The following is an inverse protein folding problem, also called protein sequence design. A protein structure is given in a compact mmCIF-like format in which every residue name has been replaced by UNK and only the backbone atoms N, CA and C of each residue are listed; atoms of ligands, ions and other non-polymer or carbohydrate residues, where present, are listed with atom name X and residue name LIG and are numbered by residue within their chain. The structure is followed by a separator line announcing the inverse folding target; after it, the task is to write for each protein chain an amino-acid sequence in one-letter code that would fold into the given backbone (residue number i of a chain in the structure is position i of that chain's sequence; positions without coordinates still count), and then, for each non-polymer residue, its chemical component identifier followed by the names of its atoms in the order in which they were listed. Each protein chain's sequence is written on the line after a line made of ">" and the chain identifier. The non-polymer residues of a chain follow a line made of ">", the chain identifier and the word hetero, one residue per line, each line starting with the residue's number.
data_IF_880654820914
#
_entry.id   IF_880654820914
#
_cell.length_a   1.000
_cell.length_b   1.000
_cell.length_c   1.000
_cell.angle_alpha   90.00
_cell.angle_beta   90.00
_cell.angle_gamma   90.00
#
_symmetry.space_group_name_H-M   'P 1'
#
loop_
_entity.id
_entity.type
_entity.pdbx_description
1 polymer ?
#
# COMPACT_ATOMS: atom_id res chain seq x y z
N UNK A 1 -6.95 -28.21 12.11
CA UNK A 1 -8.68 -27.97 12.20
C UNK A 1 -8.52 -26.29 11.50
N UNK A 2 -8.75 -26.15 10.40
CA UNK A 2 -9.16 -25.48 9.10
C UNK A 2 -10.35 -24.39 10.46
N UNK A 3 -10.61 -23.43 10.59
CA UNK A 3 -12.15 -22.54 11.45
C UNK A 3 -12.76 -22.13 10.32
N UNK A 4 -13.94 -23.07 9.86
CA UNK A 4 -14.14 -22.38 8.69
C UNK A 4 -14.89 -20.70 8.26
N UNK A 5 -13.69 -20.11 8.61
CA UNK A 5 -13.86 -18.75 8.12
C UNK A 5 -15.33 -18.06 7.42
N UNK A 6 -16.03 -17.48 7.91
CA UNK A 6 -17.27 -16.40 7.80
C UNK A 6 -16.51 -15.74 6.24
N UNK A 7 -17.54 -15.63 5.42
CA UNK A 7 -17.49 -14.45 4.37
C UNK A 7 -17.19 -13.08 4.84
N UNK A 8 -17.99 -12.75 5.92
CA UNK A 8 -17.47 -11.72 6.98
C UNK A 8 -15.86 -11.64 7.10
N UNK A 9 -15.51 -11.94 7.90
CA UNK A 9 -14.51 -12.40 8.84
C UNK A 9 -13.11 -12.66 7.52
N UNK A 10 -13.05 -13.44 6.27
CA UNK A 10 -12.23 -13.56 5.32
C UNK A 10 -12.62 -11.97 4.50
N UNK A 11 -13.34 -11.08 4.43
CA UNK A 11 -13.07 -9.91 4.07
C UNK A 11 -12.63 -9.07 4.50
N UNK A 12 -12.58 -8.76 5.96
CA UNK A 12 -12.21 -8.07 7.22
C UNK A 12 -10.40 -8.79 7.12
N UNK A 13 -10.09 -9.67 6.93
CA UNK A 13 -9.14 -10.60 7.08
C UNK A 13 -8.23 -9.76 5.87
N UNK A 14 -8.81 -9.76 4.68
CA UNK A 14 -8.69 -9.08 3.38
C UNK A 14 -8.09 -7.58 3.61
N UNK A 15 -9.37 -7.29 3.65
CA UNK A 15 -9.16 -5.18 4.40
C UNK A 15 -7.90 -5.34 5.25
N UNK A 16 -7.71 -6.05 6.16
CA UNK A 16 -6.52 -5.76 7.25
C UNK A 16 -4.68 -5.85 6.39
N UNK A 17 -4.78 -6.78 5.54
CA UNK A 17 -3.66 -7.00 4.87
C UNK A 17 -3.27 -6.35 3.60
N UNK A 18 -4.63 -5.58 3.02
CA UNK A 18 -4.56 -4.57 2.38
C UNK A 18 -4.38 -3.17 2.97
N UNK A 19 -4.64 -2.91 4.27
CA UNK A 19 -4.09 -2.21 4.74
C UNK A 19 -3.21 -2.00 5.46
N UNK A 20 -1.94 -2.97 5.74
CA UNK A 20 -0.82 -2.90 6.07
C UNK A 20 0.03 -3.02 5.02
N UNK A 21 -0.54 -3.73 3.65
CA UNK A 21 0.72 -3.88 2.55
C UNK A 21 0.80 -2.46 1.67
N UNK A 22 -0.36 -1.39 1.79
CA UNK A 22 -0.24 -0.09 1.24
C UNK A 22 0.00 1.34 2.68
N UNK A 23 -0.32 0.92 4.30
CA UNK A 23 0.65 1.78 4.80
C UNK A 23 2.41 1.20 4.38
N UNK A 24 2.78 0.46 4.48
CA UNK A 24 3.99 -0.35 4.64
C UNK A 24 4.32 0.08 3.38
N UNK A 25 4.04 0.46 2.15
CA UNK A 25 4.15 1.12 1.19
C UNK A 25 4.42 2.34 0.89
N UNK A 26 3.36 3.26 1.79
CA UNK A 26 3.38 4.43 1.77
C UNK A 26 4.67 5.18 2.68
N UNK A 27 5.19 4.52 3.65
CA UNK A 27 6.50 4.43 4.45
C UNK A 27 7.34 4.52 3.65
N UNK A 28 7.85 3.33 2.44
CA UNK A 28 9.08 3.29 2.12
C UNK A 28 9.01 4.23 0.83
N UNK A 29 8.27 4.67 0.31
CA UNK A 29 7.95 5.85 -0.57
C UNK A 29 8.23 6.99 0.19
N UNK A 30 8.11 7.43 1.24
CA UNK A 30 8.82 8.81 2.28
C UNK A 30 9.69 8.31 2.72
N UNK A 31 10.34 7.08 2.67
CA UNK A 31 12.17 7.13 2.95
C UNK A 31 13.00 7.39 1.76
N UNK A 32 12.27 7.05 0.51
CA UNK A 32 12.78 7.44 -0.38
C UNK A 32 12.36 8.66 -0.97
N UNK A 33 11.80 9.63 -0.94
CA UNK A 33 11.22 10.59 -1.48
C UNK A 33 12.28 11.71 0.11
N UNK A 34 12.79 11.19 1.29
CA UNK A 34 13.38 11.84 1.74
C UNK A 34 14.75 12.16 1.20
N UNK A 35 14.89 10.91 0.85
CA UNK A 35 16.41 10.70 0.15
C UNK A 35 16.16 11.59 -1.18
N UNK A 36 15.79 11.33 -1.93
CA UNK A 36 15.02 12.77 -3.56
C UNK A 36 15.05 13.39 -2.91
N UNK A 37 14.72 14.15 -1.88
CA UNK A 37 14.46 15.69 -1.41
C UNK A 37 15.98 16.64 -1.92
N UNK A 38 17.10 15.55 -1.10
CA UNK A 38 18.81 16.30 -1.53
C UNK A 38 19.03 16.60 -2.89
N UNK A 39 18.32 15.53 -4.02
CA UNK A 39 18.98 15.52 -4.95
C UNK A 39 18.14 16.24 -6.16
N UNK A 40 16.69 16.23 -5.59
CA UNK A 40 15.83 16.83 -6.55
C UNK A 40 14.77 17.20 -6.00
N UNK A 41 14.52 18.52 -5.48
CA UNK A 41 13.14 18.51 -4.27
C UNK A 41 11.88 18.12 -5.05
N UNK A 42 11.67 18.34 -6.22
CA UNK A 42 10.29 18.06 -6.64
C UNK A 42 9.85 17.02 -7.07
N UNK A 43 10.76 15.89 -7.07
CA UNK A 43 10.84 14.25 -7.04
C UNK A 43 10.57 13.79 -5.72
N UNK A 44 11.05 14.36 -4.43
CA UNK A 44 10.99 14.27 -3.16
C UNK A 44 9.46 14.96 -2.34
N UNK A 45 9.33 16.22 -3.42
CA UNK A 45 7.68 16.47 -2.65
C UNK A 45 7.02 15.63 -3.48
N UNK A 46 7.07 14.69 -4.64
CA UNK A 46 5.71 14.10 -5.33
C UNK A 46 5.78 12.69 -4.50
N UNK A 47 7.40 12.13 -4.19
CA UNK A 47 7.10 11.32 -3.44
C UNK A 47 6.54 11.23 -1.87
N UNK A 48 6.28 12.25 -1.39
CA UNK A 48 5.73 12.32 -0.34
C UNK A 48 4.22 12.63 -0.17
N UNK A 49 3.92 13.15 -1.29
CA UNK A 49 2.38 13.44 -1.76
C UNK A 49 2.10 12.26 -2.14
N UNK A 50 2.42 11.03 -3.29
CA UNK A 50 2.05 9.54 -3.41
C UNK A 50 1.90 9.02 -1.32
N UNK A 51 2.58 9.08 -0.63
CA UNK A 51 2.69 7.96 0.45
C UNK A 51 1.74 9.39 1.31
N UNK A 52 1.75 10.40 1.66
CA UNK A 52 0.41 10.67 2.13
C UNK A 52 -0.84 10.18 1.24
N UNK A 53 -1.20 10.33 0.17
CA UNK A 53 -2.49 9.48 -0.64
C UNK A 53 -2.96 8.00 0.42
N UNK A 54 -1.28 7.20 -0.52
CA UNK A 54 -1.75 5.79 0.34
C UNK A 54 -1.60 5.93 1.73
N UNK A 55 -0.99 6.81 2.24
CA UNK A 55 -1.18 6.55 4.12
C UNK A 55 -3.33 6.82 4.21
N UNK A 56 -3.78 7.49 3.51
CA UNK A 56 -5.00 7.98 3.43
C UNK A 56 -5.90 6.89 3.24
N UNK A 57 -5.71 6.01 1.89
CA UNK A 57 -6.12 4.69 1.62
C UNK A 57 -6.13 3.74 2.53
N UNK A 58 -5.13 3.69 2.92
CA UNK A 58 -4.23 2.21 4.05
C UNK A 58 -5.74 2.36 5.18
N UNK A 59 -5.93 3.72 5.85
CA UNK A 59 -6.74 3.63 6.96
C UNK A 59 -8.48 3.60 6.51
N UNK A 60 -8.31 3.54 5.62
CA UNK A 60 -9.73 3.37 4.76
C UNK A 60 -10.61 2.22 3.86
N UNK A 61 -9.18 1.38 3.48
CA UNK A 61 -9.69 0.06 2.71
C UNK A 61 -10.94 -0.36 2.81
N UNK A 62 -11.54 -0.52 4.16
CA UNK A 62 -12.98 -1.09 4.29
C UNK A 62 -14.05 -0.27 3.81
N UNK A 63 -13.81 0.95 3.74
CA UNK A 63 -15.25 1.82 3.68
C UNK A 63 -14.88 2.67 1.75
N UNK A 64 -13.65 2.47 1.26
CA UNK A 64 -13.30 3.35 -0.08
C UNK A 64 -13.59 2.31 -1.23
N UNK A 65 -14.07 2.73 -2.46
CA UNK A 65 -14.23 2.04 -3.68
C UNK A 65 -13.75 1.16 -4.02
N UNK A 66 -13.91 0.31 -4.28
CA UNK A 66 -12.71 -0.40 -4.87
C UNK A 66 -11.81 -0.51 -5.54
N UNK A 67 -11.92 0.34 -7.00
CA UNK A 67 -11.02 0.76 -7.49
C UNK A 67 -10.04 1.86 -7.10
N UNK A 68 -10.18 2.18 -5.80
CA UNK A 68 -9.27 3.18 -5.27
C UNK A 68 -8.42 2.35 -4.48
N UNK A 69 -8.97 1.00 -4.19
CA UNK A 69 -8.15 0.09 -3.28
C UNK A 69 -7.16 -0.55 -4.28
N UNK A 70 -7.73 -1.01 -5.55
CA UNK A 70 -7.00 -1.86 -6.47
C UNK A 70 -5.75 -0.80 -6.89
N UNK A 71 -6.05 0.33 -7.20
CA UNK A 71 -4.66 1.48 -8.20
C UNK A 71 -3.95 1.47 -7.01
N UNK A 72 -4.17 1.68 -5.91
CA UNK A 72 -3.03 1.77 -4.47
C UNK A 72 -2.61 0.34 -4.23
N UNK A 73 -3.08 -0.82 -4.71
CA UNK A 73 -2.18 -1.92 -4.51
C UNK A 73 -1.68 -2.51 -6.26
N UNK A 74 -1.93 -1.69 -7.23
CA UNK A 74 -1.03 -1.31 -8.58
C UNK A 74 0.29 -1.01 -7.72
N UNK A 75 0.41 0.08 -6.99
CA UNK A 75 1.65 1.18 -6.38
C UNK A 75 2.58 -0.14 -5.54
N UNK A 76 1.46 -0.69 -4.45
CA UNK A 76 2.26 -1.77 -4.01
C UNK A 76 3.05 -2.82 -4.71
N UNK A 77 2.51 -3.01 -5.83
CA UNK A 77 3.15 -4.17 -6.91
C UNK A 77 3.72 -3.53 -7.62
N UNK A 78 4.11 -2.35 -8.14
CA UNK A 78 5.33 -1.70 -8.90
C UNK A 78 6.09 -1.23 -7.77
N UNK A 79 6.05 -0.99 -6.74
CA UNK A 79 7.19 -0.77 -5.18
C UNK A 79 7.42 -2.46 -4.90
N UNK A 80 6.94 -3.37 -4.21
CA UNK A 80 7.50 -4.86 -4.15
C UNK A 80 8.59 -5.22 -5.68
N UNK A 81 7.91 -4.87 -6.84
CA UNK A 81 9.07 -5.08 -7.70
C UNK A 81 10.54 -4.52 -7.84
N UNK A 82 10.64 -3.00 -7.64
CA UNK A 82 11.61 -2.90 -7.54
C UNK A 82 12.24 -2.66 -6.59
N UNK A 83 11.78 -2.47 -5.40
CA UNK A 83 12.09 -3.35 -4.05
C UNK A 83 12.82 -5.13 -4.44
N UNK A 84 12.49 -5.22 -5.02
CA UNK A 84 12.48 -6.98 -4.67
C UNK A 84 11.91 -7.69 -3.59
N UNK A 85 10.59 -7.13 -3.31
CA UNK A 85 10.09 -7.46 -1.92
C UNK A 85 8.74 -8.18 -2.74
N UNK A 86 9.02 -10.00 -2.64
CA UNK A 86 7.75 -10.50 -3.21
C UNK A 86 6.51 -10.67 -2.12
N UNK A 87 6.49 -9.60 -1.26
CA UNK A 87 4.60 -9.57 -0.73
C UNK A 87 3.80 -9.65 -1.12
N UNK A 88 3.90 -9.88 -2.73
CA UNK A 88 2.43 -10.01 -3.64
C UNK A 88 2.12 -11.02 -4.60
N UNK A 89 3.40 -11.89 -5.02
CA UNK A 89 3.32 -13.23 -5.98
C UNK A 89 2.99 -14.41 -5.30
N UNK A 90 1.68 -13.97 -4.60
CA UNK A 90 0.89 -15.03 -4.03
C UNK A 90 -0.51 -15.07 -4.20
N UNK A 91 -1.00 -15.78 -4.97
CA UNK A 91 -2.32 -15.65 -5.49
C UNK A 91 -2.64 -16.96 -6.75
#
# INVERSE_FOLDING_TARGET
>A
MSANMTPSERRGAYNRANARAIAETAQILRTVAQHDSHTDPFRGDLGKAQASVLDAVSRHVATLPREITTEALAVVTAVDRLTGNRRTTGS
#
